data_IF_006073084599
#
_entry.id   IF_006073084599
#
_cell.length_a   1.000
_cell.length_b   1.000
_cell.length_c   1.000
_cell.angle_alpha   90.00
_cell.angle_beta   90.00
_cell.angle_gamma   90.00
#
_symmetry.space_group_name_H-M   'P 1'
#
loop_
_entity.id
_entity.type
_entity.pdbx_description
1 polymer ?
#
# COMPACT_ATOMS: atom_id res chain seq x y z
N UNK A 1 8.59 -14.50 7.94
CA UNK A 1 8.42 -13.40 6.88
C UNK A 1 8.71 -11.98 7.00
N UNK A 2 9.68 -11.44 6.01
CA UNK A 2 10.14 -9.78 5.93
C UNK A 2 9.56 -9.16 5.18
N UNK A 3 9.14 -7.44 5.71
CA UNK A 3 8.48 -7.02 5.00
C UNK A 3 8.76 -5.38 5.04
N UNK A 4 8.61 -4.76 4.03
CA UNK A 4 8.72 -2.89 4.28
C UNK A 4 7.58 -2.02 4.28
N UNK A 5 7.18 -1.86 5.58
CA UNK A 5 5.72 -1.01 5.47
C UNK A 5 6.56 0.49 5.32
N UNK A 6 6.09 1.53 4.55
CA UNK A 6 6.18 2.88 4.23
C UNK A 6 4.94 3.51 4.60
N UNK A 7 5.21 4.58 5.39
CA UNK A 7 4.74 5.50 6.12
C UNK A 7 4.61 7.05 5.91
N UNK A 8 3.76 7.99 5.93
CA UNK A 8 3.93 9.02 5.83
C UNK A 8 2.99 10.10 5.77
N UNK A 9 2.76 11.12 5.65
CA UNK A 9 1.64 11.88 5.52
C UNK A 9 1.56 11.93 4.00
N UNK A 10 0.05 12.20 4.04
CA UNK A 10 -0.86 12.50 2.62
C UNK A 10 0.39 13.17 1.54
N UNK A 11 0.56 12.96 0.26
CA UNK A 11 1.30 13.18 -0.70
C UNK A 11 2.47 13.38 -0.59
N UNK A 12 3.12 12.71 0.25
CA UNK A 12 4.41 12.63 0.67
C UNK A 12 5.10 11.57 -0.49
N UNK A 13 4.34 11.10 -1.30
CA UNK A 13 5.14 10.27 -2.25
C UNK A 13 5.29 9.15 -2.15
N UNK A 14 4.68 8.24 -1.01
CA UNK A 14 4.76 7.20 -0.51
C UNK A 14 4.73 5.79 -1.77
N UNK A 15 3.76 6.26 -2.57
CA UNK A 15 3.34 4.90 -3.58
C UNK A 15 4.37 5.26 -4.92
N UNK A 16 5.29 6.42 -4.91
CA UNK A 16 6.20 6.27 -5.84
C UNK A 16 7.48 5.57 -4.60
N UNK A 17 7.70 6.02 -3.62
CA UNK A 17 9.17 5.09 -3.59
C UNK A 17 8.41 3.54 -3.23
N UNK A 18 7.29 3.10 -3.20
CA UNK A 18 6.97 1.39 -2.60
C UNK A 18 7.11 1.00 -4.28
N UNK A 19 6.61 1.66 -5.35
CA UNK A 19 6.86 1.28 -6.49
C UNK A 19 8.17 1.14 -7.09
N UNK A 20 8.76 2.63 -7.13
CA UNK A 20 10.49 2.50 -7.22
C UNK A 20 11.24 0.83 -6.54
N UNK A 21 10.60 0.69 -4.86
CA UNK A 21 11.96 -0.18 -4.29
C UNK A 21 11.03 -1.47 -4.41
N UNK A 22 9.69 -1.59 -5.11
CA UNK A 22 9.50 -2.78 -5.52
C UNK A 22 10.16 -3.71 -6.72
N UNK A 23 10.21 -2.33 -7.42
CA UNK A 23 10.79 -2.72 -8.81
C UNK A 23 12.71 -2.58 -8.72
N UNK A 24 13.31 -2.37 -7.67
CA UNK A 24 14.76 -2.53 -7.24
C UNK A 24 14.31 -3.81 -6.88
N UNK A 25 13.58 -3.93 -5.98
CA UNK A 25 14.46 -5.25 -5.11
C UNK A 25 13.62 -6.52 -5.60
N UNK A 26 12.70 -6.03 -6.78
CA UNK A 26 12.08 -7.91 -7.15
C UNK A 26 10.80 -8.29 -5.79
N UNK A 27 10.23 -7.10 -5.54
CA UNK A 27 9.23 -7.43 -4.62
C UNK A 27 7.66 -6.81 -4.97
N UNK A 28 6.85 -7.65 -4.31
CA UNK A 28 5.43 -7.12 -5.17
C UNK A 28 4.89 -6.01 -3.87
N UNK A 29 4.32 -4.77 -4.60
CA UNK A 29 4.08 -3.99 -3.81
C UNK A 29 2.37 -4.20 -3.74
N UNK A 30 2.31 -3.41 -2.50
CA UNK A 30 0.50 -3.76 -2.01
C UNK A 30 0.43 -2.39 -1.29
N UNK A 31 -0.90 -1.55 -2.12
CA UNK A 31 -1.18 -0.54 -1.43
C UNK A 31 -2.48 -0.67 -0.24
N UNK A 32 -2.23 -1.02 0.67
CA UNK A 32 -3.25 -1.04 1.74
C UNK A 32 -4.72 -0.21 1.59
N UNK A 33 -4.41 0.46 1.26
CA UNK A 33 -5.88 1.34 1.44
C UNK A 33 -6.74 0.86 0.21
N UNK A 34 -6.28 0.11 -1.10
CA UNK A 34 -7.02 -0.48 -2.01
C UNK A 34 -7.32 -2.03 -1.75
N UNK A 35 -6.72 -2.43 -0.29
CA UNK A 35 -7.14 -3.71 0.25
C UNK A 35 -8.68 -3.27 1.39
N UNK A 36 -8.60 -2.45 2.39
CA UNK A 36 -9.49 -1.58 3.05
C UNK A 36 -10.47 -0.95 2.86
N UNK A 37 -10.34 -0.09 1.67
CA UNK A 37 -11.63 0.71 1.41
C UNK A 37 -11.91 0.87 -0.25
N UNK A 38 -13.31 0.70 -0.28
CA UNK A 38 -13.96 0.81 -1.62
C UNK A 38 -14.47 2.18 -1.94
N UNK A 39 -14.58 2.69 -3.11
CA UNK A 39 -15.07 3.62 -3.48
C UNK A 39 -15.64 4.45 -2.45
N UNK A 40 -15.75 6.09 -2.11
CA UNK A 40 -16.35 6.61 -0.94
C UNK A 40 -15.73 6.20 0.47
N UNK A 41 -15.05 5.65 0.61
CA UNK A 41 -13.95 5.31 1.94
C UNK A 41 -14.81 4.38 2.87
N UNK A 42 -15.48 3.87 2.51
CA UNK A 42 -16.29 2.20 2.96
C UNK A 42 -15.11 1.65 3.25
N UNK A 43 -15.33 1.23 4.19
CA UNK A 43 -14.49 -0.12 4.92
C UNK A 43 -14.54 -1.24 4.01
N UNK A 44 -13.91 -2.05 3.64
CA UNK A 44 -14.05 -3.35 2.91
C UNK A 44 -14.30 -4.45 4.07
N UNK A 45 -15.32 -4.97 4.01
CA UNK A 45 -16.07 -5.77 4.78
C UNK A 45 -15.11 -7.21 4.96
N UNK A 46 -14.56 -7.37 5.58
CA UNK A 46 -13.45 -8.44 5.78
C UNK A 46 -14.16 -10.03 5.72
N UNK A 47 -13.98 -10.60 4.70
CA UNK A 47 -14.66 -12.12 4.56
C UNK A 47 -14.05 -12.48 5.47
N UNK A 48 -14.41 -13.58 6.57
CA UNK A 48 -13.70 -14.42 7.64
C UNK A 48 -13.42 -15.35 6.44
#
# INVERSE_FOLDING_TARGET
>A
MEKIIIIGSSGAGKSTLANKLGTKLTLDVHHLDAYFWQPGWVMCSSSE
#
